data_IF_719751336875
#
_entry.id   IF_719751336875
#
_cell.length_a   1.000
_cell.length_b   1.000
_cell.length_c   1.000
_cell.angle_alpha   90.00
_cell.angle_beta   90.00
_cell.angle_gamma   90.00
#
_symmetry.space_group_name_H-M   'P 1'
#
loop_
_entity.id
_entity.type
_entity.pdbx_description
1 polymer ?
#
# COMPACT_ATOMS: atom_id res chain seq x y z
N UNK A 1 19.81 -4.72 19.46
CA UNK A 1 18.30 -4.09 20.19
C UNK A 1 18.23 -3.93 18.52
N UNK A 2 18.65 -3.95 17.62
CA UNK A 2 18.74 -3.29 16.06
C UNK A 2 17.40 -4.44 15.13
N UNK A 3 17.74 -5.40 15.33
CA UNK A 3 16.55 -6.36 14.50
C UNK A 3 15.19 -6.94 15.22
N UNK A 4 14.70 -6.41 16.10
CA UNK A 4 13.50 -6.61 16.13
C UNK A 4 12.59 -5.14 15.81
N UNK A 5 13.67 -4.02 16.03
CA UNK A 5 13.26 -2.76 15.40
C UNK A 5 12.91 -2.81 13.87
N UNK A 6 13.78 -3.07 12.86
CA UNK A 6 13.53 -3.33 11.73
C UNK A 6 12.33 -4.21 11.33
N UNK A 7 12.52 -4.99 12.12
CA UNK A 7 11.23 -6.20 12.07
C UNK A 7 9.77 -5.24 12.09
N UNK A 8 9.82 -4.72 12.99
CA UNK A 8 8.61 -4.35 13.37
C UNK A 8 8.29 -2.96 12.58
N UNK A 9 8.89 -2.37 12.30
CA UNK A 9 8.74 -1.32 10.95
C UNK A 9 8.15 -1.56 9.76
N UNK A 10 9.25 -2.84 9.13
CA UNK A 10 8.54 -3.87 7.95
C UNK A 10 7.17 -3.70 8.40
N UNK A 11 6.66 -4.74 9.12
CA UNK A 11 5.92 -5.72 9.18
C UNK A 11 4.82 -4.46 9.36
N UNK A 12 4.72 -3.13 9.96
CA UNK A 12 3.73 -2.04 10.10
C UNK A 12 3.75 -1.64 8.72
N UNK A 13 4.60 -1.11 8.26
CA UNK A 13 4.66 -1.06 6.62
C UNK A 13 3.81 -2.06 5.45
N UNK A 14 4.16 -2.92 5.44
CA UNK A 14 3.66 -4.50 5.05
C UNK A 14 1.90 -4.25 5.16
N UNK A 15 1.62 -4.10 6.61
CA UNK A 15 0.10 -4.10 6.63
C UNK A 15 -0.56 -2.90 6.07
N UNK A 16 0.01 -1.39 6.34
CA UNK A 16 -0.37 -0.40 5.19
C UNK A 16 -0.89 -0.55 3.92
N UNK A 17 0.30 -1.37 3.27
CA UNK A 17 0.26 -2.14 1.98
C UNK A 17 -0.98 -2.73 1.73
N UNK A 18 -1.07 -3.74 2.79
CA UNK A 18 -2.17 -4.60 2.78
C UNK A 18 -4.37 -3.77 2.55
N UNK A 19 -3.55 -2.91 4.23
CA UNK A 19 -4.63 -1.61 3.99
C UNK A 19 -4.87 -0.85 2.98
N UNK A 20 -4.26 -0.58 1.69
CA UNK A 20 -4.38 0.35 1.01
C UNK A 20 -4.56 -0.82 -0.17
N UNK A 21 -5.06 -2.38 0.11
CA UNK A 21 -5.22 -3.15 -1.37
C UNK A 21 -6.42 -3.33 -1.47
N UNK A 22 -7.12 -3.30 -0.61
CA UNK A 22 -8.68 -3.53 0.05
C UNK A 22 -9.44 -2.37 0.39
N UNK A 23 -8.80 -1.20 0.74
CA UNK A 23 -9.65 0.25 0.88
C UNK A 23 -10.31 0.44 -0.33
N UNK A 24 -11.53 1.65 0.14
CA UNK A 24 -12.43 1.99 -1.12
C UNK A 24 -11.79 3.94 -1.38
N UNK A 25 -10.19 3.93 -0.46
CA UNK A 25 -10.24 5.41 -0.51
C UNK A 25 -8.28 5.09 -0.39
N UNK A 26 -8.00 4.60 -1.26
CA UNK A 26 -6.05 4.03 -1.54
C UNK A 26 -5.39 5.27 -1.56
N UNK A 27 -4.32 5.40 -0.40
CA UNK A 27 -3.72 6.59 -0.14
C UNK A 27 -2.20 6.07 -0.18
N UNK A 28 -1.45 6.70 -0.85
CA UNK A 28 0.20 6.22 -1.25
C UNK A 28 0.87 7.92 0.31
N UNK A 29 -0.01 8.71 0.28
CA UNK A 29 0.95 9.57 0.83
C UNK A 29 1.15 9.33 2.17
N UNK A 30 0.25 8.52 3.02
CA UNK A 30 0.48 7.91 4.24
C UNK A 30 1.17 6.80 4.37
N UNK A 31 1.35 6.06 3.37
CA UNK A 31 2.52 4.65 3.65
C UNK A 31 3.70 5.13 2.82
N UNK A 32 3.85 6.22 2.21
CA UNK A 32 5.04 6.82 1.94
C UNK A 32 5.79 7.59 3.14
N UNK A 33 4.96 8.43 3.71
CA UNK A 33 5.85 8.92 5.40
C UNK A 33 6.06 7.86 6.22
N UNK A 34 5.71 6.57 6.51
CA UNK A 34 5.80 5.71 7.16
C UNK A 34 7.00 5.26 6.61
N UNK A 35 7.54 4.60 5.36
CA UNK A 35 8.92 3.86 4.49
C UNK A 35 9.65 5.58 4.94
N UNK A 36 9.75 6.43 4.62
CA UNK A 36 10.26 7.36 4.39
C UNK A 36 11.33 7.78 6.33
N UNK A 37 10.08 7.65 7.11
CA UNK A 37 10.91 7.69 8.60
C UNK A 37 11.38 6.72 8.82
N UNK A 38 10.79 4.95 8.89
CA UNK A 38 11.55 4.12 9.25
C UNK A 38 12.88 4.02 8.28
N UNK A 39 12.95 4.91 6.97
CA UNK A 39 14.76 4.80 6.60
C UNK A 39 15.40 5.94 7.32
N UNK A 40 14.54 6.94 7.69
CA UNK A 40 15.71 7.73 7.97
C UNK A 40 15.93 7.30 9.61
N UNK A 41 15.17 6.68 10.16
CA UNK A 41 15.83 6.38 11.42
C UNK A 41 16.60 4.74 11.31
N UNK A 42 17.10 4.59 10.13
CA UNK A 42 17.93 3.11 10.09
C UNK A 42 17.28 2.06 10.06
N UNK A 43 15.97 2.01 9.88
CA UNK A 43 15.28 0.51 9.78
C UNK A 43 15.47 -0.02 8.23
N UNK A 44 15.50 0.69 7.27
CA UNK A 44 15.64 0.13 6.31
C UNK A 44 16.83 0.58 5.24
N UNK A 45 17.15 -0.55 4.82
CA UNK A 45 18.20 -0.13 3.74
C UNK A 45 17.73 1.09 2.33
N UNK A 46 18.49 1.30 1.46
CA UNK A 46 18.26 1.60 0.48
C UNK A 46 17.36 0.89 -0.79
N UNK A 47 17.77 -0.17 -0.93
CA UNK A 47 16.59 -1.31 -1.68
C UNK A 47 15.41 -1.48 -0.85
N UNK A 48 15.41 -1.31 0.58
CA UNK A 48 14.29 -1.93 0.84
C UNK A 48 13.29 -0.67 0.80
N UNK A 49 14.01 0.82 0.84
CA UNK A 49 13.35 1.90 0.88
C UNK A 49 12.56 1.68 -0.64
N UNK A 50 13.35 1.74 -1.72
CA UNK A 50 13.02 1.29 -2.82
C UNK A 50 11.93 0.68 -2.90
N UNK A 51 12.16 -1.06 -2.75
CA UNK A 51 11.09 -1.64 -3.02
C UNK A 51 9.87 -1.52 -2.38
N UNK A 52 9.75 -1.05 -0.81
CA UNK A 52 8.58 -1.31 -0.36
C UNK A 52 7.78 -0.02 -1.30
N UNK A 53 8.22 1.15 -1.58
CA UNK A 53 7.91 2.05 -2.15
C UNK A 53 7.42 1.84 -3.29
N UNK A 54 7.67 1.41 -4.31
CA UNK A 54 7.27 0.69 -5.53
C UNK A 54 5.61 -0.14 -5.21
N UNK A 55 6.18 -1.42 -4.12
CA UNK A 55 5.15 -1.78 -3.84
C UNK A 55 4.08 -1.49 -3.44
N UNK A 56 3.94 0.04 -2.92
CA UNK A 56 2.93 0.66 -2.13
C UNK A 56 2.46 1.59 -3.42
N UNK A 57 3.44 2.09 -4.12
CA UNK A 57 2.51 2.63 -5.26
C UNK A 57 2.05 1.73 -6.37
N UNK A 58 2.18 0.61 -6.86
CA UNK A 58 1.59 -0.61 -7.39
C UNK A 58 0.38 -0.89 -6.71
N UNK A 59 0.29 -0.91 -5.86
CA UNK A 59 -0.44 -1.75 -4.83
C UNK A 59 -1.87 -0.52 -4.71
N UNK A 60 -1.81 1.16 -4.56
CA UNK A 60 -2.52 2.16 -4.46
C UNK A 60 -2.96 2.06 -6.15
N UNK A 61 -2.08 2.17 -7.08
CA UNK A 61 -2.43 2.05 -8.53
C UNK A 61 -3.50 0.53 -9.06
N UNK A 62 -3.20 -0.16 -8.87
CA UNK A 62 -3.89 -1.17 -9.05
C UNK A 62 -5.44 -1.43 -8.20
N UNK A 63 -5.29 -0.72 -7.39
CA UNK A 63 -6.91 -0.63 -6.53
C UNK A 63 -7.64 0.66 -7.11
N UNK A 64 -7.12 1.21 -7.14
CA UNK A 64 -7.51 2.35 -8.07
C UNK A 64 -7.96 2.21 -9.56
N UNK A 65 -7.71 1.50 -10.00
CA UNK A 65 -8.01 1.08 -11.17
C UNK A 65 -9.47 0.36 -10.94
N UNK A 66 -9.21 -1.05 -10.41
CA UNK A 66 -9.83 -1.65 -10.00
C UNK A 66 -11.42 -0.94 -9.45
N UNK A 67 -11.29 -0.25 -8.32
CA UNK A 67 -12.46 0.59 -8.12
C UNK A 67 -12.99 1.75 -9.41
N UNK A 68 -12.34 2.03 -10.20
CA UNK A 68 -13.15 2.94 -11.43
C UNK A 68 -13.51 1.62 -12.43
N UNK A 69 -12.79 0.39 -12.50
CA UNK A 69 -13.37 -0.51 -13.58
C UNK A 69 -14.64 -1.13 -13.02
N UNK A 70 -14.95 -1.32 -11.82
CA UNK A 70 -16.12 -1.73 -10.97
C UNK A 70 -16.86 0.00 -10.61
N UNK A 71 -17.10 1.02 -10.67
CA UNK A 71 -17.72 1.98 -11.06
C UNK A 71 -18.47 2.14 -12.12
N UNK A 72 -17.50 1.89 -13.50
CA UNK A 72 -17.46 2.06 -14.72
C UNK A 72 -18.69 0.28 -15.04
N UNK A 73 -18.41 -0.34 -13.92
CA UNK A 73 -19.00 -1.75 -14.51
C UNK A 73 -20.72 -1.77 -13.87
N UNK A 74 -20.83 -1.05 -12.85
CA UNK A 74 -22.04 -0.43 -12.31
C UNK A 74 -22.68 0.10 -13.22
N UNK A 75 -22.03 1.20 -13.48
CA UNK A 75 -22.72 2.25 -14.54
C UNK A 75 -23.47 1.57 -16.17
N UNK A 76 -22.86 0.58 -16.24
CA UNK A 76 -23.19 -0.25 -17.61
C UNK A 76 -23.97 -1.14 -17.38
N UNK A 77 -24.26 -1.53 -15.66
CA UNK A 77 -25.48 -2.54 -15.88
C UNK A 77 -24.96 -3.91 -16.17
N UNK A 78 -23.40 -4.21 -15.96
CA UNK A 78 -23.08 -5.47 -16.04
C UNK A 78 -21.78 -5.73 -14.60
N UNK A 79 -22.45 -4.90 -13.35
CA UNK A 79 -21.87 -5.55 -12.61
C UNK A 79 -23.15 -6.09 -11.64
N UNK A 80 -22.41 -7.70 -11.96
CA UNK A 80 -22.90 -8.94 -10.63
C UNK A 80 -22.73 -8.45 -9.50
N UNK A 81 -23.67 -8.26 -8.19
CA UNK A 81 -23.96 -8.46 -7.28
C UNK A 81 -22.82 -9.28 -6.46
N UNK A 82 -21.59 -9.10 -5.65
CA UNK A 82 -21.17 -10.05 -5.21
C UNK A 82 -21.91 -9.77 -3.54
N UNK A 83 -22.59 -10.77 -3.31
CA UNK A 83 -22.82 -10.90 -2.27
C UNK A 83 -22.05 -11.54 -0.51
#
# INVERSE_FOLDING_TARGET
>A
MSDWSQAKAREVIERQITLNSISLAPDAERGEGMIQMAYALGLLTDQELQDLTDQLNDTVRVRRKQLRDNQNAALLGLAVPHA
#
